data_IF_867292593324
#
_entry.id   IF_867292593324
#
_cell.length_a   1.000
_cell.length_b   1.000
_cell.length_c   1.000
_cell.angle_alpha   90.00
_cell.angle_beta   90.00
_cell.angle_gamma   90.00
#
_symmetry.space_group_name_H-M   'P 1'
#
loop_
_entity.id
_entity.type
_entity.pdbx_description
1 polymer ?
#
# COMPACT_ATOMS: atom_id res chain seq x y z
N UNK A 1 10.84 -12.42 20.40
CA UNK A 1 11.36 -11.02 20.42
C UNK A 1 11.16 -10.50 18.92
N UNK A 2 10.23 -9.78 18.84
CA UNK A 2 9.66 -9.00 17.40
C UNK A 2 10.73 -8.43 16.79
N UNK A 3 11.39 -8.45 15.61
CA UNK A 3 12.32 -8.10 15.12
C UNK A 3 12.09 -6.69 14.62
N UNK A 4 12.51 -5.67 14.54
CA UNK A 4 12.20 -4.21 14.26
C UNK A 4 11.97 -4.19 12.77
N UNK A 5 10.96 -3.30 12.77
CA UNK A 5 10.44 -2.63 11.37
C UNK A 5 11.85 -1.84 10.80
N UNK A 6 11.91 -2.77 9.54
CA UNK A 6 12.74 -1.84 8.63
C UNK A 6 12.30 -1.31 7.38
N UNK A 7 12.54 0.14 7.24
CA UNK A 7 12.63 0.72 5.80
C UNK A 7 13.88 0.85 5.10
N UNK A 8 14.06 0.37 3.79
CA UNK A 8 15.07 0.36 2.88
C UNK A 8 15.25 1.32 1.98
N UNK A 9 16.01 2.12 1.34
CA UNK A 9 15.74 2.36 0.46
C UNK A 9 16.98 2.07 -0.74
N UNK A 10 17.00 1.71 -2.07
CA UNK A 10 18.30 1.19 -2.92
C UNK A 10 17.88 2.13 -3.77
N UNK A 11 19.49 2.16 -4.44
CA UNK A 11 20.03 2.76 -5.84
C UNK A 11 19.23 1.56 -6.97
N UNK A 12 19.03 1.87 -7.85
CA UNK A 12 19.53 0.69 -9.05
C UNK A 12 20.01 1.33 -10.00
N UNK A 13 21.05 0.59 -10.27
CA UNK A 13 22.22 0.78 -11.00
C UNK A 13 21.74 -0.28 -12.40
N UNK A 14 21.96 0.91 -13.65
CA UNK A 14 22.05 0.12 -14.51
C UNK A 14 23.23 -0.39 -15.21
N UNK A 15 24.10 -0.29 -14.84
CA UNK A 15 25.77 -0.36 -15.31
C UNK A 15 26.43 -1.17 -13.94
N UNK A 16 26.98 -1.77 -14.26
CA UNK A 16 28.51 -2.24 -13.48
C UNK A 16 29.73 -1.13 -13.60
N UNK A 17 30.97 -1.20 -13.01
CA UNK A 17 31.92 -0.44 -12.99
C UNK A 17 33.05 -0.54 -14.39
N UNK A 18 32.29 -1.82 -14.81
CA UNK A 18 33.12 -1.64 -16.21
C UNK A 18 32.22 -0.88 -17.43
N UNK A 19 31.11 -0.53 -16.94
CA UNK A 19 30.08 0.44 -17.93
C UNK A 19 29.56 -0.72 -18.79
N UNK A 20 29.11 -1.91 -18.22
CA UNK A 20 28.01 -2.67 -18.87
C UNK A 20 26.85 -2.87 -18.49
N UNK A 21 26.00 -3.26 -19.48
CA UNK A 21 24.13 -2.98 -19.26
C UNK A 21 24.23 -4.27 -17.72
N UNK A 22 23.79 -3.60 -16.60
CA UNK A 22 23.24 -4.39 -15.67
C UNK A 22 22.03 -3.88 -14.82
N UNK A 23 20.96 -4.95 -14.05
CA UNK A 23 20.08 -4.23 -12.97
C UNK A 23 20.48 -5.18 -11.64
N UNK A 24 21.57 -4.09 -10.80
CA UNK A 24 21.75 -4.65 -10.06
C UNK A 24 21.38 -3.48 -8.59
N UNK A 25 20.92 -4.02 -7.41
CA UNK A 25 20.26 -2.80 -6.31
C UNK A 25 21.54 -2.88 -5.37
N UNK A 26 21.79 -1.54 -4.90
CA UNK A 26 22.51 -1.59 -3.89
C UNK A 26 22.37 -0.72 -3.10
N UNK A 27 22.10 -1.18 -1.46
CA UNK A 27 21.61 -0.21 -0.48
C UNK A 27 21.97 0.87 -0.26
N UNK A 28 21.01 2.00 -0.49
CA UNK A 28 20.93 3.63 -0.50
C UNK A 28 21.29 3.99 1.60
N UNK A 29 20.46 3.71 1.64
CA UNK A 29 19.97 4.13 2.94
C UNK A 29 18.87 3.49 3.17
N UNK A 30 18.95 2.77 5.26
CA UNK A 30 18.06 1.98 5.97
C UNK A 30 17.80 2.70 7.16
N UNK A 31 16.69 2.54 7.86
CA UNK A 31 16.17 3.24 9.35
C UNK A 31 15.81 1.91 9.19
N UNK A 32 16.29 1.49 11.04
CA UNK A 32 15.18 0.70 11.74
C UNK A 32 14.50 1.03 12.92
N UNK A 33 14.30 0.40 13.62
CA UNK A 33 12.91 0.57 15.04
C UNK A 33 11.50 1.57 14.78
N UNK A 34 10.91 1.28 13.30
CA UNK A 34 9.95 1.94 12.84
C UNK A 34 9.18 1.47 13.53
N UNK A 35 7.98 2.19 13.89
CA UNK A 35 6.84 1.41 15.05
C UNK A 35 5.60 1.29 13.66
N UNK A 36 5.72 0.62 12.25
CA UNK A 36 4.90 0.20 11.20
C UNK A 36 3.46 -1.20 11.51
N UNK A 37 3.51 -1.62 12.43
CA UNK A 37 3.07 -3.05 12.90
C UNK A 37 3.15 -3.91 11.36
N UNK A 38 2.26 -4.21 11.30
CA UNK A 38 2.48 -5.16 9.86
C UNK A 38 2.30 -3.91 8.31
N UNK A 39 3.51 -3.59 7.98
CA UNK A 39 3.02 -2.40 6.70
C UNK A 39 3.03 -3.45 5.58
N UNK A 40 1.74 -2.94 4.51
CA UNK A 40 1.27 -3.67 3.86
C UNK A 40 1.67 -2.95 2.32
N UNK A 41 0.74 -1.70 2.00
CA UNK A 41 0.98 -1.11 1.64
C UNK A 41 2.47 0.31 1.69
N UNK A 42 2.34 0.98 0.60
CA UNK A 42 3.51 2.24 0.45
C UNK A 42 3.36 3.20 -0.96
N UNK A 43 2.58 4.25 -0.65
CA UNK A 43 2.28 5.13 -1.96
C UNK A 43 3.86 6.00 -2.17
N UNK A 44 4.02 6.78 -3.23
CA UNK A 44 5.24 7.76 -2.94
C UNK A 44 4.47 8.66 -4.01
N UNK A 45 4.34 10.34 -3.48
CA UNK A 45 3.73 11.46 -3.70
C UNK A 45 4.79 12.23 -4.32
N UNK A 46 5.16 12.29 -5.37
CA UNK A 46 6.29 13.03 -6.02
C UNK A 46 5.95 14.92 -6.02
N UNK A 47 4.86 15.29 -5.86
CA UNK A 47 3.92 16.74 -5.53
C UNK A 47 4.71 17.42 -4.21
N UNK A 48 3.92 16.50 -2.72
CA UNK A 48 4.48 16.88 -1.83
C UNK A 48 6.21 16.28 -1.38
N UNK A 49 6.65 15.04 -2.20
CA UNK A 49 7.72 14.65 -1.87
C UNK A 49 7.72 14.03 -0.29
N UNK A 50 6.70 13.06 -0.32
CA UNK A 50 6.59 11.92 1.06
C UNK A 50 5.95 10.80 0.73
N UNK A 51 6.49 9.84 1.33
CA UNK A 51 5.90 8.45 1.63
C UNK A 51 5.16 8.22 2.23
N UNK A 52 3.76 7.65 1.75
CA UNK A 52 2.85 6.92 3.18
C UNK A 52 3.10 5.34 2.90
N UNK A 53 2.68 4.75 4.52
CA UNK A 53 2.98 3.32 4.29
C UNK A 53 1.87 3.18 5.22
N UNK A 54 0.99 2.08 4.45
CA UNK A 54 -0.38 1.56 4.93
C UNK A 54 0.49 0.24 6.17
N UNK A 55 -0.70 -0.28 6.52
CA UNK A 55 -0.46 -1.45 7.34
C UNK A 55 -1.89 -1.81 8.18
N UNK A 56 -1.82 -2.99 8.78
CA UNK A 56 -2.16 -4.08 9.39
C UNK A 56 -1.93 -4.31 10.31
N UNK A 57 -2.74 -3.77 11.85
CA UNK A 57 -2.55 -4.30 13.39
C UNK A 57 -4.21 -4.47 13.74
N UNK A 58 -3.53 -4.98 15.14
CA UNK A 58 -5.02 -5.75 16.04
C UNK A 58 -5.46 -4.27 16.25
N UNK A 59 -7.02 -4.34 16.59
CA UNK A 59 -7.93 -3.46 16.96
C UNK A 59 -7.78 -2.35 18.14
N UNK A 60 -7.17 -3.27 19.31
CA UNK A 60 -6.62 -2.46 20.64
C UNK A 60 -5.06 -1.92 20.31
N UNK A 61 -4.38 -2.10 19.16
CA UNK A 61 -3.30 -1.50 18.75
C UNK A 61 -3.17 0.17 18.49
N UNK A 62 -2.32 0.76 19.40
CA UNK A 62 -2.35 2.56 18.86
C UNK A 62 -2.31 2.49 17.71
N UNK A 63 -1.77 1.88 16.61
CA UNK A 63 -1.37 1.88 14.96
C UNK A 63 -2.97 1.62 14.04
N UNK A 64 -3.86 1.02 14.96
CA UNK A 64 -4.73 0.68 13.95
C UNK A 64 -5.44 1.51 13.14
N UNK A 65 -6.02 1.21 11.86
CA UNK A 65 -6.34 2.04 10.91
C UNK A 65 -5.33 3.24 10.69
N UNK A 66 -3.95 3.41 10.95
CA UNK A 66 -3.08 4.91 10.68
C UNK A 66 -2.21 4.16 9.25
N UNK A 67 -2.13 5.41 9.03
CA UNK A 67 -0.89 5.58 8.14
C UNK A 67 -0.03 6.03 8.52
N UNK A 68 1.34 6.15 8.31
CA UNK A 68 2.38 6.83 8.55
C UNK A 68 2.95 7.49 7.22
N UNK A 69 3.57 8.65 7.53
CA UNK A 69 4.18 9.82 6.90
C UNK A 69 5.49 9.47 7.37
N UNK A 70 6.33 9.16 5.70
CA UNK A 70 7.91 9.43 6.30
C UNK A 70 8.40 10.28 5.10
N UNK A 71 9.44 10.80 5.44
CA UNK A 71 10.93 11.70 4.47
C UNK A 71 11.27 10.51 3.55
N UNK A 72 10.89 10.76 2.28
CA UNK A 72 11.59 10.11 1.54
C UNK A 72 13.43 9.97 1.22
N UNK A 73 13.98 10.75 1.67
CA UNK A 73 15.47 11.18 1.45
C UNK A 73 16.29 10.47 2.61
N UNK A 74 15.45 10.66 4.05
CA UNK A 74 16.08 10.36 5.12
C UNK A 74 14.79 8.95 5.63
N UNK A 75 14.05 8.26 4.95
CA UNK A 75 12.83 7.55 5.28
C UNK A 75 12.58 7.40 7.21
N UNK A 76 12.69 8.75 7.66
CA UNK A 76 12.23 8.38 9.11
C UNK A 76 11.12 8.96 8.94
N UNK A 77 10.42 8.27 10.27
CA UNK A 77 8.75 8.37 10.19
C UNK A 77 8.50 10.73 10.78
N UNK A 78 7.71 11.19 10.02
CA UNK A 78 7.48 12.43 10.61
C UNK A 78 5.97 12.45 11.13
N UNK A 79 4.93 11.48 10.91
CA UNK A 79 4.11 11.32 11.24
C UNK A 79 3.31 10.06 11.18
N UNK A 80 2.29 9.75 12.30
CA UNK A 80 1.45 8.70 12.66
C UNK A 80 -0.17 9.51 12.36
N UNK A 81 -0.64 9.09 11.78
CA UNK A 81 -1.70 9.40 11.07
C UNK A 81 -3.21 8.74 11.03
N UNK A 82 -4.05 8.94 11.88
CA UNK A 82 -5.14 7.95 12.44
C UNK A 82 -6.16 8.17 11.40
N UNK A 83 -6.25 7.56 10.36
CA UNK A 83 -7.45 7.29 9.19
C UNK A 83 -8.53 6.89 9.80
N UNK A 84 -8.89 6.01 10.70
CA UNK A 84 -10.14 4.80 10.86
C UNK A 84 -9.57 4.61 12.73
N UNK A 85 -10.78 4.39 12.92
CA UNK A 85 -10.82 3.42 14.59
C UNK A 85 -11.53 2.22 13.81
N UNK A 86 -12.15 1.56 12.94
CA UNK A 86 -12.97 1.00 12.58
C UNK A 86 -12.72 -0.22 11.59
N UNK A 87 -11.44 0.03 10.62
CA UNK A 87 -10.89 -0.60 9.71
C UNK A 87 -9.22 -0.39 9.43
N UNK A 88 -8.47 -1.19 9.32
CA UNK A 88 -7.10 -1.57 8.77
C UNK A 88 -7.10 -0.51 7.46
N UNK A 89 -6.25 -0.32 6.94
CA UNK A 89 -5.21 0.49 5.87
C UNK A 89 -4.64 -0.84 5.30
N UNK A 90 -4.75 -1.90 4.32
CA UNK A 90 -4.23 -2.56 3.72
C UNK A 90 -3.28 -2.58 2.78
N UNK A 91 -4.14 -1.42 1.72
CA UNK A 91 -3.21 -0.55 0.76
C UNK A 91 -2.92 0.52 0.50
N UNK A 92 -2.35 1.47 -0.47
CA UNK A 92 -2.21 2.63 -0.49
C UNK A 92 -1.71 2.68 -1.72
N UNK A 93 -2.36 3.58 -2.61
CA UNK A 93 -1.27 4.30 -3.85
C UNK A 93 -1.97 5.45 -4.58
N UNK A 94 -0.68 6.32 -4.75
CA UNK A 94 -1.17 7.91 -4.99
C UNK A 94 -1.42 7.82 -6.57
N UNK A 95 -2.76 8.91 -6.56
CA UNK A 95 -3.59 9.10 -7.58
C UNK A 95 -3.32 10.54 -8.33
N UNK A 96 -2.29 10.65 -9.25
CA UNK A 96 -1.77 11.66 -10.34
C UNK A 96 -2.87 12.68 -10.62
N UNK A 97 -3.94 11.89 -11.41
CA UNK A 97 -4.64 12.81 -11.97
C UNK A 97 -5.75 13.69 -10.96
N UNK A 98 -5.64 13.45 -9.55
CA UNK A 98 -6.60 13.90 -8.50
C UNK A 98 -5.48 14.41 -7.77
N UNK A 99 -4.28 13.72 -7.60
CA UNK A 99 -3.36 14.33 -6.37
C UNK A 99 -3.56 13.89 -4.62
N UNK A 100 -4.89 12.62 -5.11
CA UNK A 100 -4.99 12.06 -3.69
C UNK A 100 -4.10 10.36 -4.08
N UNK A 101 -5.40 9.65 -2.84
CA UNK A 101 -4.66 8.57 -2.79
C UNK A 101 -5.72 7.08 -3.02
N UNK A 102 -5.79 6.54 -3.78
CA UNK A 102 -6.57 4.93 -3.14
C UNK A 102 -6.06 4.26 -2.04
N UNK A 103 -6.92 3.64 -1.67
CA UNK A 103 -6.88 3.01 -0.22
C UNK A 103 -7.63 1.75 -0.38
N UNK A 104 -7.12 0.32 0.13
CA UNK A 104 -8.13 -1.00 0.42
C UNK A 104 -7.93 -1.09 1.94
N UNK A 105 -8.85 -0.89 2.28
CA UNK A 105 -9.41 -1.62 3.90
C UNK A 105 -9.76 -2.81 3.78
N UNK A 106 -9.82 -3.65 5.24
CA UNK A 106 -10.68 -4.74 5.68
C UNK A 106 -11.70 -3.86 5.95
N UNK A 107 -12.94 -5.07 5.58
CA UNK A 107 -14.67 -4.41 6.47
C UNK A 107 -14.63 -6.32 6.29
N UNK A 108 -16.12 -5.92 7.42
CA UNK A 108 -16.90 -7.02 7.99
C UNK A 108 -17.55 -7.69 6.06
N UNK A 109 -17.29 -9.27 6.48
CA UNK A 109 -17.42 -10.02 5.07
C UNK A 109 -16.79 -9.88 3.60
N UNK A 110 -15.56 -8.77 3.52
CA UNK A 110 -15.11 -8.39 2.85
C UNK A 110 -14.06 -7.50 2.87
N UNK A 111 -13.59 -6.42 1.88
CA UNK A 111 -12.81 -5.39 1.63
C UNK A 111 -13.76 -4.10 1.23
N UNK A 112 -13.02 -2.88 1.29
CA UNK A 112 -13.41 -1.93 0.93
C UNK A 112 -12.60 -0.65 0.03
N UNK A 113 -12.82 0.29 -0.88
CA UNK A 113 -12.09 1.25 -1.27
C UNK A 113 -12.49 2.52 -1.24
N UNK A 114 -11.84 3.74 -0.65
CA UNK A 114 -11.89 4.64 -0.53
C UNK A 114 -10.92 5.63 -1.42
N UNK A 115 -11.66 6.56 -1.88
CA UNK A 115 -10.53 8.06 -2.17
C UNK A 115 -10.30 8.66 -1.51
N UNK A 116 -9.26 9.45 -1.01
CA UNK A 116 -8.85 9.92 -0.29
C UNK A 116 -8.14 11.16 -1.20
N UNK A 117 -8.30 12.76 -0.55
CA UNK A 117 -8.05 13.65 -1.24
C UNK A 117 -6.38 14.14 -0.58
N UNK A 118 -6.02 15.10 -1.11
CA UNK A 118 -4.23 15.54 -1.38
C UNK A 118 -4.36 15.87 0.53
N UNK A 119 -5.26 15.94 1.30
CA UNK A 119 -5.30 15.98 2.68
C UNK A 119 -5.63 14.76 3.23
N UNK A 120 -5.97 13.89 2.92
CA UNK A 120 -6.24 12.22 3.35
C UNK A 120 -7.64 12.43 4.07
N UNK A 121 -8.63 13.21 3.45
CA UNK A 121 -9.98 12.78 3.73
C UNK A 121 -10.56 12.38 2.80
N UNK A 122 -11.55 11.17 3.27
CA UNK A 122 -12.58 10.59 2.41
C UNK A 122 -13.13 11.55 1.70
N UNK A 123 -13.22 10.99 0.62
CA UNK A 123 -13.39 12.05 -0.76
C UNK A 123 -14.96 11.23 -1.47
N UNK A 124 -14.89 9.89 -1.39
CA UNK A 124 -15.81 8.89 -1.91
C UNK A 124 -15.44 7.79 -1.11
N UNK A 125 -16.68 6.61 -1.28
CA UNK A 125 -16.52 5.79 -0.23
C UNK A 125 -17.31 4.09 -1.07
N UNK A 126 -16.74 3.51 -1.69
CA UNK A 126 -17.09 2.96 -2.65
C UNK A 126 -17.95 1.68 -1.76
N UNK A 127 -17.90 1.50 -0.83
CA UNK A 127 -18.58 0.37 0.01
C UNK A 127 -18.10 -1.01 0.34
N UNK A 128 -18.67 -1.89 0.49
CA UNK A 128 -18.11 -3.18 0.60
C UNK A 128 -17.78 -4.09 -0.63
N UNK A 129 -16.46 -4.37 -0.60
CA UNK A 129 -16.51 -5.60 -1.94
C UNK A 129 -16.76 -7.45 -1.34
N UNK A 130 -17.37 -8.25 -1.79
CA UNK A 130 -17.33 -9.25 -0.77
C UNK A 130 -16.23 -10.30 -0.78
N UNK A 131 -15.50 -11.25 0.49
CA UNK A 131 -14.92 -12.06 -0.50
C UNK A 131 -15.53 -12.72 -1.39
N UNK A 132 -14.61 -12.95 -2.71
CA UNK A 132 -14.94 -14.08 -3.71
C UNK A 132 -14.59 -15.40 -2.41
N UNK A 133 -14.70 -16.88 -3.54
CA UNK A 133 -14.31 -18.16 -2.51
C UNK A 133 -13.21 -18.48 -2.22
N UNK A 134 -12.15 -17.75 -3.15
CA UNK A 134 -10.78 -18.18 -3.78
C UNK A 134 -10.04 -17.18 -2.88
N UNK A 135 -10.41 -15.85 -2.44
CA UNK A 135 -9.47 -15.06 -1.92
C UNK A 135 -9.88 -14.77 0.05
N UNK A 136 -8.91 -14.64 0.38
CA UNK A 136 -8.42 -14.89 1.78
C UNK A 136 -7.90 -13.82 2.21
N UNK A 137 -6.98 -12.90 1.85
CA UNK A 137 -6.39 -12.13 2.24
C UNK A 137 -5.66 -11.12 1.02
N UNK A 138 -5.56 -9.50 1.13
CA UNK A 138 -5.01 -8.52 0.57
C UNK A 138 -4.04 -8.06 1.04
N UNK A 139 -3.02 -7.62 -0.10
CA UNK A 139 -1.73 -7.19 0.78
C UNK A 139 -1.11 -6.02 0.61
N UNK A 140 -1.51 -5.92 -0.82
CA UNK A 140 -1.41 -4.18 -1.39
C UNK A 140 -2.31 -3.77 -2.65
N UNK A 141 -2.11 -3.15 -3.49
CA UNK A 141 -2.78 -2.58 -4.30
C UNK A 141 -1.71 -1.93 -5.01
N UNK A 142 -2.01 -1.49 -6.53
CA UNK A 142 -1.61 -0.39 -7.24
C UNK A 142 -2.36 0.45 -8.39
N UNK A 143 -2.20 1.24 -8.79
CA UNK A 143 -2.73 2.30 -9.60
C UNK A 143 -2.15 2.10 -11.36
N UNK A 144 -2.49 2.29 -11.96
CA UNK A 144 -1.97 3.30 -13.43
C UNK A 144 -2.98 3.54 -14.16
N UNK A 145 -3.26 4.51 -14.59
CA UNK A 145 -3.88 5.84 -15.39
C UNK A 145 -5.27 4.89 -14.45
N UNK A 146 -6.55 4.35 -15.34
CA UNK A 146 -8.00 4.28 -14.96
C UNK A 146 -7.71 2.66 -13.79
N UNK A 147 -6.76 1.97 -14.45
CA UNK A 147 -6.91 0.80 -13.62
C UNK A 147 -6.11 0.83 -12.02
N UNK A 148 -6.55 -0.32 -11.44
CA UNK A 148 -5.62 -0.41 -10.20
C UNK A 148 -5.63 -2.17 -10.39
N UNK A 149 -4.78 -2.39 -9.57
CA UNK A 149 -4.30 -3.98 -9.57
C UNK A 149 -4.58 -3.97 -7.96
N UNK A 150 -5.03 -5.79 -7.35
CA UNK A 150 -4.51 -6.62 -6.35
C UNK A 150 -4.47 -7.61 -6.63
N UNK A 151 -3.52 -8.08 -5.08
CA UNK A 151 -2.63 -9.15 -5.31
C UNK A 151 -2.70 -9.90 -4.33
N UNK A 152 -4.21 -10.21 -4.71
CA UNK A 152 -5.22 -11.31 -3.33
C UNK A 152 -4.09 -12.29 -3.20
N UNK A 153 -4.04 -12.90 -1.93
CA UNK A 153 -2.92 -14.57 -1.24
C UNK A 153 -3.83 -15.56 -1.60
N UNK A 154 -4.00 -16.72 -2.44
CA UNK A 154 -5.06 -17.59 -2.08
C UNK A 154 -4.02 -18.65 -1.34
N UNK A 155 -4.53 -18.87 0.08
CA UNK A 155 -4.41 -20.20 0.70
C UNK A 155 -5.05 -21.65 0.17
N UNK A 156 -5.77 -21.72 -0.95
CA UNK A 156 -6.32 -23.12 -1.26
C UNK A 156 -5.46 -23.80 -2.34
N UNK A 157 -5.04 -24.87 -1.85
CA UNK A 157 -4.16 -25.87 -2.93
C UNK A 157 -4.58 -25.61 -4.00
N UNK A 158 -3.87 -25.46 -4.89
CA UNK A 158 -4.09 -25.85 -6.73
C UNK A 158 -4.60 -24.59 -7.18
N UNK A 159 -4.88 -23.29 -6.47
CA UNK A 159 -4.93 -22.43 -6.96
C UNK A 159 -3.97 -21.40 -6.98
N UNK A 160 -3.12 -20.82 -7.92
CA UNK A 160 -1.98 -19.37 -8.07
C UNK A 160 -3.03 -18.62 -7.75
N UNK A 161 -1.40 -17.72 -7.71
CA UNK A 161 -1.91 -16.41 -7.37
C UNK A 161 -2.17 -16.03 -8.76
N UNK A 162 -3.12 -15.11 -8.69
CA UNK A 162 -3.53 -14.20 -9.31
C UNK A 162 -3.21 -12.75 -9.34
N UNK A 163 -4.10 -11.77 -10.38
CA UNK A 163 -3.97 -10.53 -10.61
C UNK A 163 -5.35 -9.66 -10.49
N UNK A 164 -6.11 -9.29 -9.57
CA UNK A 164 -7.59 -8.60 -9.93
C UNK A 164 -7.48 -7.35 -10.69
N UNK A 165 -8.06 -7.09 -11.95
CA UNK A 165 -7.64 -6.07 -12.32
C UNK A 165 -9.41 -4.92 -12.06
N UNK A 166 -9.44 -3.83 -11.63
CA UNK A 166 -10.31 -2.87 -11.47
C UNK A 166 -10.32 -1.48 -12.45
N UNK A 167 -11.30 -1.03 -12.81
CA UNK A 167 -11.79 0.29 -13.41
C UNK A 167 -11.70 0.98 -12.13
N UNK A 168 -11.19 2.61 -11.79
CA UNK A 168 -11.43 3.66 -10.81
C UNK A 168 -12.67 4.36 -11.33
N UNK A 169 -12.67 4.45 -12.48
CA UNK A 169 -14.00 4.99 -13.03
C UNK A 169 -15.53 4.51 -13.05
N UNK A 170 -14.94 3.10 -13.68
CA UNK A 170 -16.21 2.33 -12.91
C UNK A 170 -16.52 1.91 -11.83
N UNK A 171 -15.67 1.78 -10.38
CA UNK A 171 -15.71 1.02 -9.63
C UNK A 171 -16.23 -0.24 -10.04
N UNK A 172 -15.49 -1.13 -10.90
CA UNK A 172 -15.81 -2.90 -10.92
C UNK A 172 -14.25 -3.63 -11.41
N UNK A 173 -14.63 -4.79 -10.70
CA UNK A 173 -13.72 -5.39 -11.05
C UNK A 173 -14.00 -5.92 -12.72
N UNK A 174 -13.03 -6.04 -13.76
CA UNK A 174 -12.66 -6.27 -14.80
C UNK A 174 -12.16 -7.37 -15.31
N UNK A 175 -11.17 -8.10 -14.66
CA UNK A 175 -10.49 -9.18 -15.25
C UNK A 175 -9.62 -9.75 -13.99
N UNK A 176 -9.87 -11.32 -13.60
CA UNK A 176 -9.42 -11.68 -12.78
C UNK A 176 -8.13 -13.44 -13.04
#
# INVERSE_FOLDING_TARGET
>A
TTEPDVVSAYYKNDTDADGNPVTQYSLAHQVRDADFAHANGMAYNPVTHEILVSGYSSPDASNYGCIFRLDPDTLEQKERIQLSTSYNILGIDYLPSTGGYLIQTDADGGYGFKLLDASLQIVDDWGTYPFDFYMENFQDLCVSGDLFFLFPLTMHLGIGNFIQTYSLSQKTLLAD
#
